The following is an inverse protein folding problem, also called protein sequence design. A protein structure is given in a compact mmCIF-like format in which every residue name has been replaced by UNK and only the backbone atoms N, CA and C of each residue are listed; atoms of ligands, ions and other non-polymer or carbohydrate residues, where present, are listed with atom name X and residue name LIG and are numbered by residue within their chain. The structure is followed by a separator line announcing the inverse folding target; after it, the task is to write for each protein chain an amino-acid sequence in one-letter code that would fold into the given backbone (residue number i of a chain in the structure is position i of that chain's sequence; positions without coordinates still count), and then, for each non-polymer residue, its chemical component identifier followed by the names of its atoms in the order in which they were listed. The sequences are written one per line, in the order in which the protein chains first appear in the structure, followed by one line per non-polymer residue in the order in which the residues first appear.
data_IF_052219210948
#
_entry.id   IF_052219210948
#
_cell.length_a   1.000
_cell.length_b   1.000
_cell.length_c   1.000
_cell.angle_alpha   90.00
_cell.angle_beta   90.00
_cell.angle_gamma   90.00
#
_symmetry.space_group_name_H-M   'P 1'
#
loop_
_entity.id
_entity.type
_entity.pdbx_description
1 polymer ?
#
# COMPACT_ATOMS: atom_id res chain seq x y z
N UNK A 1 -3.51 18.71 22.82
CA UNK A 1 -3.07 19.11 21.76
C UNK A 1 -1.98 18.12 20.52
N UNK A 2 -1.01 17.86 21.29
CA UNK A 2 0.01 16.71 21.00
C UNK A 2 -1.20 15.43 20.13
N UNK A 3 -1.45 14.98 21.17
CA UNK A 3 -2.45 13.61 21.07
C UNK A 3 -3.59 13.80 20.03
N UNK A 4 -4.25 14.90 20.44
CA UNK A 4 -5.20 16.28 19.22
C UNK A 4 -5.05 15.94 17.91
N UNK A 5 -3.87 16.37 17.44
CA UNK A 5 -3.28 16.37 16.43
C UNK A 5 -2.68 15.26 15.70
N UNK A 6 -2.45 13.82 16.30
CA UNK A 6 -1.92 12.92 15.95
C UNK A 6 -3.57 11.86 15.85
N UNK A 7 -4.53 12.25 16.28
CA UNK A 7 -5.94 11.56 16.14
C UNK A 7 -5.99 12.16 14.68
N UNK A 8 -6.19 13.62 14.36
CA UNK A 8 -6.17 13.92 13.00
C UNK A 8 -5.60 13.65 12.11
N UNK A 9 -4.03 13.61 11.89
CA UNK A 9 -3.28 13.15 10.99
C UNK A 9 -3.49 12.14 10.20
N UNK A 10 -3.83 12.07 8.93
CA UNK A 10 -4.12 11.61 7.19
C UNK A 10 -3.14 10.75 7.52
N UNK A 11 -1.77 10.35 7.80
CA UNK A 11 -0.64 10.38 7.40
C UNK A 11 0.45 9.46 8.60
N UNK A 12 0.86 8.28 7.56
CA UNK A 12 1.59 7.35 8.73
C UNK A 12 2.91 8.04 8.93
N UNK A 13 2.87 8.19 10.07
CA UNK A 13 4.69 8.85 10.25
C UNK A 13 6.13 8.33 10.06
N UNK A 14 5.49 6.86 10.09
CA UNK A 14 6.98 5.67 9.47
C UNK A 14 7.57 5.71 7.82
N UNK A 15 6.26 6.14 7.67
CA UNK A 15 6.49 5.63 5.76
C UNK A 15 6.05 6.81 5.12
N UNK A 16 5.32 7.90 5.92
CA UNK A 16 4.88 8.87 5.02
C UNK A 16 3.69 8.79 4.04
N UNK A 17 3.24 7.73 3.52
CA UNK A 17 1.98 6.90 3.39
C UNK A 17 1.07 7.53 3.95
N UNK A 18 -0.33 7.44 3.33
CA UNK A 18 -1.91 7.62 4.03
C UNK A 18 -1.74 6.53 5.29
N UNK A 19 -2.23 6.95 6.33
CA UNK A 19 -3.33 6.00 7.16
C UNK A 19 -4.07 5.14 6.94
N UNK A 20 -4.44 4.17 7.62
CA UNK A 20 -5.68 3.01 7.63
C UNK A 20 -6.46 4.38 7.57
N UNK A 21 -6.90 5.43 8.50
CA UNK A 21 -8.10 6.15 8.62
C UNK A 21 -8.62 7.16 7.40
N UNK A 22 -7.85 7.49 6.76
CA UNK A 22 -7.31 8.13 5.38
C UNK A 22 -8.34 7.47 4.06
N UNK A 23 -7.29 6.22 4.04
CA UNK A 23 -7.97 5.32 2.86
C UNK A 23 -9.29 4.99 2.89
N UNK A 24 -9.69 4.60 4.37
CA UNK A 24 -11.36 3.79 4.72
C UNK A 24 -12.11 5.64 4.50
N UNK A 25 -11.85 6.53 4.66
CA UNK A 25 -12.68 7.62 4.73
C UNK A 25 -12.46 8.08 2.81
N UNK A 26 -11.58 7.98 2.14
CA UNK A 26 -12.00 7.76 0.94
C UNK A 26 -12.36 7.05 0.20
N UNK A 27 -12.23 5.89 0.57
CA UNK A 27 -13.05 4.26 -0.12
C UNK A 27 -14.99 4.63 -0.31
N UNK A 28 -14.81 5.29 0.73
CA UNK A 28 -16.85 5.60 0.97
C UNK A 28 -16.66 5.97 -0.09
N UNK A 29 -16.71 7.51 -0.23
CA UNK A 29 -17.09 7.62 -1.85
C UNK A 29 -17.20 7.33 -3.08
N UNK A 30 -16.36 6.94 -3.34
CA UNK A 30 -15.91 5.84 -4.17
C UNK A 30 -16.74 4.68 -4.67
N UNK A 31 -16.85 3.87 -3.58
CA UNK A 31 -18.19 3.26 -3.68
C UNK A 31 -19.16 3.05 -3.56
N UNK A 32 -19.29 4.57 -3.24
CA UNK A 32 -21.32 5.35 -3.59
C UNK A 32 -21.34 5.70 -5.03
N UNK A 33 -20.19 6.36 -5.89
CA UNK A 33 -19.93 6.50 -6.85
C UNK A 33 -20.10 5.78 -7.66
N UNK A 34 -19.26 4.53 -7.46
CA UNK A 34 -19.78 3.13 -8.57
C UNK A 34 -21.14 2.68 -8.40
N UNK A 35 -21.60 2.77 -7.54
CA UNK A 35 -23.21 2.37 -6.82
C UNK A 35 -24.12 3.11 -7.84
N UNK A 36 -24.05 4.65 -7.48
CA UNK A 36 -24.76 4.89 -8.13
C UNK A 36 -24.72 5.54 -9.75
N UNK A 37 -23.23 5.61 -10.15
CA UNK A 37 -23.23 6.02 -11.20
C UNK A 37 -22.01 4.99 -12.55
N UNK A 38 -21.71 3.71 -11.81
CA UNK A 38 -20.93 2.47 -12.79
C UNK A 38 -19.60 2.89 -12.71
N UNK A 39 -18.80 4.54 -11.51
CA UNK A 39 -17.56 4.77 -11.80
C UNK A 39 -16.60 3.94 -11.23
N UNK A 40 -16.00 3.45 -11.86
CA UNK A 40 -15.19 2.41 -11.56
C UNK A 40 -14.23 2.57 -10.80
N UNK A 41 -13.78 2.05 -9.70
CA UNK A 41 -12.36 1.90 -8.76
C UNK A 41 -11.73 0.41 -8.62
N UNK A 42 -10.59 0.36 -8.44
CA UNK A 42 -9.75 -0.95 -7.80
C UNK A 42 -9.13 -0.50 -6.43
N UNK A 43 -9.45 -1.85 -6.07
CA UNK A 43 -8.31 -1.45 -4.36
C UNK A 43 -7.26 -3.00 -4.87
N UNK A 44 -6.11 -2.58 -4.32
CA UNK A 44 -4.66 -3.71 -3.96
C UNK A 44 -4.70 -3.73 -2.60
N UNK A 45 -4.88 -5.02 -1.86
CA UNK A 45 -4.38 -5.30 -0.91
C UNK A 45 -2.65 -6.03 -1.11
N UNK A 46 -1.64 -5.35 -0.16
CA UNK A 46 0.10 -5.71 -0.49
C UNK A 46 0.37 -5.93 1.05
N UNK A 47 1.11 -6.84 1.15
CA UNK A 47 1.77 -7.21 2.22
C UNK A 47 3.28 -7.66 1.88
N UNK A 48 3.71 -7.42 3.15
CA UNK A 48 5.25 -7.50 2.59
C UNK A 48 5.99 -8.77 2.87
N UNK A 49 5.86 -10.10 2.49
CA UNK A 49 6.35 -11.38 2.73
C UNK A 49 7.06 -11.31 3.91
N UNK A 50 7.11 -12.63 4.42
CA UNK A 50 8.58 -12.78 6.19
C UNK A 50 9.36 -11.43 6.41
N UNK A 51 8.39 -10.61 6.89
CA UNK A 51 8.80 -9.11 7.27
C UNK A 51 9.14 -9.57 8.87
N UNK A 52 8.63 -10.47 9.57
CA UNK A 52 8.67 -10.76 11.04
C UNK A 52 10.13 -11.53 10.63
N UNK A 53 10.15 -12.21 9.86
CA UNK A 53 11.52 -12.91 10.16
C UNK A 53 12.57 -12.18 9.63
N UNK A 54 12.30 -10.70 8.62
CA UNK A 54 13.36 -9.79 8.78
C UNK A 54 13.68 -9.43 10.18
N UNK A 55 12.77 -8.61 10.46
CA UNK A 55 12.84 -7.82 12.07
C UNK A 55 13.32 -8.94 12.95
N UNK A 56 13.23 -10.47 13.13
CA UNK A 56 13.79 -11.54 13.88
C UNK A 56 15.51 -11.87 13.79
N UNK A 57 15.36 -11.51 12.38
CA UNK A 57 17.33 -11.30 11.86
C UNK A 57 17.84 -10.21 12.52
N UNK A 58 17.23 -9.28 11.67
CA UNK A 58 18.16 -8.16 11.82
C UNK A 58 17.67 -6.59 12.68
N UNK A 59 16.45 -7.03 13.18
CA UNK A 59 16.02 -6.32 14.50
C UNK A 59 14.78 -4.91 13.75
N UNK A 60 13.93 -4.08 14.61
CA UNK A 60 12.99 -3.93 13.93
C UNK A 60 13.59 -2.45 13.29
N UNK A 61 14.61 -1.89 13.68
CA UNK A 61 15.15 -0.83 12.69
C UNK A 61 15.45 -0.81 11.86
N UNK A 62 16.20 -2.18 11.08
CA UNK A 62 15.96 -2.79 9.65
C UNK A 62 14.64 -3.09 8.94
N UNK A 63 13.95 -3.52 9.95
CA UNK A 63 12.24 -3.44 9.50
C UNK A 63 11.47 -2.02 9.09
N UNK A 64 12.30 -1.64 9.56
CA UNK A 64 11.44 -0.07 9.64
C UNK A 64 11.97 0.78 8.33
N UNK A 65 13.03 0.38 8.21
CA UNK A 65 13.85 1.00 6.81
C UNK A 65 13.39 0.03 5.36
N UNK A 66 12.89 -1.02 5.72
CA UNK A 66 12.47 -1.46 4.65
C UNK A 66 10.92 -1.59 4.46
N UNK A 67 9.98 -0.63 5.75
CA UNK A 67 8.87 -0.20 5.57
C UNK A 67 8.90 1.13 4.67
N UNK A 68 9.57 1.85 4.71
CA UNK A 68 9.67 3.47 4.38
C UNK A 68 10.04 3.23 2.74
N UNK A 69 11.48 2.36 2.41
CA UNK A 69 11.70 2.36 0.74
C UNK A 69 10.71 1.41 0.17
N UNK A 70 9.84 0.14 0.93
CA UNK A 70 8.67 -0.24 0.01
C UNK A 70 7.29 0.93 0.07
N UNK A 71 7.18 1.98 0.98
CA UNK A 71 6.49 3.02 0.66
C UNK A 71 7.14 3.83 -0.48
N UNK A 72 8.71 4.50 -0.73
CA UNK A 72 8.89 5.48 -1.46
C UNK A 72 8.68 4.78 -2.79
N UNK A 73 9.12 3.42 -3.34
CA UNK A 73 9.37 2.79 -4.18
C UNK A 73 7.70 2.59 -4.97
N UNK A 74 6.98 2.54 -3.97
CA UNK A 74 5.42 2.27 -4.19
C UNK A 74 4.58 3.61 -4.59
N UNK A 75 5.23 4.98 -4.06
CA UNK A 75 4.54 6.68 -4.47
C UNK A 75 5.09 6.59 -5.47
N UNK A 76 6.12 6.10 -5.98
CA UNK A 76 7.12 6.61 -7.03
C UNK A 76 6.32 6.15 -8.73
N UNK A 77 5.87 5.12 -8.40
CA UNK A 77 5.14 4.40 -9.76
C UNK A 77 3.88 4.45 -9.58
N UNK A 78 2.92 4.98 -8.81
CA UNK A 78 1.31 4.82 -8.50
C UNK A 78 1.03 6.45 -9.73
N UNK A 79 -0.11 6.87 -9.50
CA UNK A 79 -0.70 8.13 -10.02
C UNK A 79 -1.21 8.92 -8.54
N UNK A 80 -0.79 10.15 -9.03
CA UNK A 80 -0.98 11.18 -7.71
C UNK A 80 -2.98 11.07 -7.14
N UNK A 81 -3.36 10.56 -8.53
CA UNK A 81 -4.40 10.60 -8.20
C UNK A 81 -5.09 9.26 -7.37
N UNK A 82 -3.96 8.21 -7.41
CA UNK A 82 -4.20 7.00 -6.71
C UNK A 82 -3.96 7.31 -5.03
N UNK A 83 -4.55 6.36 -3.97
CA UNK A 83 -4.76 6.93 -2.48
C UNK A 83 -3.33 5.40 -1.98
N UNK A 84 -2.57 5.39 -1.74
CA UNK A 84 -1.69 4.98 -1.01
C UNK A 84 -1.75 5.05 0.34
N UNK A 85 -2.04 3.68 1.10
CA UNK A 85 -2.05 3.83 2.70
C UNK A 85 -1.03 2.53 3.37
N UNK A 86 -0.63 2.97 4.75
CA UNK A 86 -0.51 1.31 5.45
C UNK A 86 -1.52 1.50 6.56
N UNK A 87 -1.97 0.05 5.97
CA UNK A 87 -3.14 -0.03 7.08
C UNK A 87 -2.40 -0.83 8.29
N UNK A 88 -1.66 -1.17 8.67
CA UNK A 88 -1.04 -1.31 10.08
C UNK A 88 -0.03 -2.63 9.61
N UNK A 89 1.22 -2.83 10.62
CA UNK A 89 2.53 -3.74 10.67
C UNK A 89 2.66 -3.63 9.11
N UNK A 90 3.02 -4.90 8.48
CA UNK A 90 3.58 -4.73 6.93
C UNK A 90 2.43 -4.25 6.00
N UNK A 91 1.43 -4.18 6.17
CA UNK A 91 0.00 -4.38 5.06
C UNK A 91 -0.07 -2.66 4.70
N UNK A 92 -0.33 -3.08 3.63
CA UNK A 92 -0.49 -1.82 3.16
C UNK A 92 -2.15 -1.52 1.57
N UNK A 93 -2.75 -0.41 1.24
CA UNK A 93 -3.57 -0.39 0.37
C UNK A 93 -3.33 0.51 -0.42
N UNK A 94 -3.76 0.27 -2.02
CA UNK A 94 -3.71 1.02 -2.65
C UNK A 94 -5.14 1.53 -3.17
N UNK A 95 -6.10 2.62 -3.30
CA UNK A 95 -6.82 2.43 -3.80
C UNK A 95 -6.61 3.47 -5.02
N UNK A 96 -7.37 3.20 -6.45
CA UNK A 96 -7.24 3.60 -7.89
C UNK A 96 -8.43 4.18 -8.35
N UNK A 97 -8.66 5.19 -7.91
CA UNK A 97 -9.77 6.02 -9.26
C UNK A 97 -9.88 5.35 -10.26
N UNK A 98 -11.42 5.75 -10.86
CA UNK A 98 -11.39 5.40 -12.18
C UNK A 98 -10.51 4.22 -12.80
N UNK A 99 -10.46 3.18 -12.12
CA UNK A 99 -9.67 2.02 -12.54
C UNK A 99 -10.15 0.74 -12.94
N UNK A 100 -10.72 0.38 -14.06
CA UNK A 100 -11.65 -1.26 -14.29
C UNK A 100 -10.62 -2.34 -14.07
N UNK A 101 -9.62 -2.59 -14.26
CA UNK A 101 -8.36 -3.25 -14.65
C UNK A 101 -6.86 -3.19 -14.59
N UNK A 102 -6.43 -3.24 -13.80
CA UNK A 102 -4.83 -2.54 -13.92
C UNK A 102 -3.87 -3.77 -13.66
N UNK A 103 -4.79 -5.35 -13.10
CA UNK A 103 -4.26 -6.42 -13.27
C UNK A 103 -3.00 -6.77 -13.52
N UNK A 104 -2.50 -6.37 -15.03
CA UNK A 104 -1.29 -6.77 -15.50
C UNK A 104 -0.09 -5.68 -15.06
N UNK A 105 -0.38 -4.37 -14.42
CA UNK A 105 0.51 -3.60 -13.69
C UNK A 105 0.85 -4.63 -12.14
N UNK A 106 0.19 -5.07 -11.50
CA UNK A 106 0.66 -5.50 -10.57
C UNK A 106 1.60 -6.69 -10.15
N UNK A 107 1.29 -7.23 -11.56
CA UNK A 107 2.37 -8.86 -11.95
C UNK A 107 3.57 -7.90 -12.59
N UNK A 108 3.71 -6.83 -13.07
CA UNK A 108 5.14 -6.47 -13.47
C UNK A 108 5.45 -5.74 -12.15
N UNK A 109 5.32 -5.23 -11.71
CA UNK A 109 5.40 -4.80 -10.57
C UNK A 109 5.72 -5.60 -9.05
N UNK A 110 5.11 -7.05 -8.74
CA UNK A 110 5.72 -7.57 -8.59
C UNK A 110 7.12 -8.54 -8.88
N UNK A 111 7.26 -8.24 -10.34
CA UNK A 111 8.84 -8.88 -10.88
C UNK A 111 9.80 -8.00 -10.95
N UNK A 112 8.91 -6.56 -10.52
CA UNK A 112 10.64 -5.53 -10.72
C UNK A 112 10.61 -4.88 -8.79
N UNK A 113 10.13 -5.28 -8.32
CA UNK A 113 10.62 -4.84 -6.73
C UNK A 113 11.29 -5.90 -6.20
N UNK A 114 11.34 -7.36 -6.63
CA UNK A 114 12.28 -8.25 -6.26
C UNK A 114 13.48 -8.02 -6.77
N UNK A 115 13.26 -7.14 -7.96
CA UNK A 115 14.94 -7.03 -8.82
C UNK A 115 15.42 -5.67 -7.67
N UNK A 116 15.08 -4.79 -7.75
CA UNK A 116 15.82 -3.76 -7.26
C UNK A 116 16.17 -3.47 -5.50
N UNK A 117 15.94 -4.17 -4.68
CA UNK A 117 16.38 -4.23 -3.12
C UNK A 117 17.66 -5.33 -2.86
N UNK A 118 18.95 -5.05 -2.41
CA UNK A 118 19.87 -5.69 -1.94
C UNK A 118 20.03 -5.35 -0.68
N UNK A 119 19.60 -5.28 0.51
CA UNK A 119 20.80 -4.86 1.68
C UNK A 119 21.89 -6.14 2.15
N UNK A 120 22.90 -5.88 2.25
CA UNK A 120 24.22 -6.93 2.03
C UNK A 120 24.25 -8.11 1.03
N UNK A 121 23.66 -8.54 0.34
CA UNK A 121 23.59 -9.13 -0.34
C UNK A 121 22.02 -9.73 -0.52
N UNK A 122 20.86 -9.93 0.12
CA UNK A 122 19.80 -10.65 0.30
C UNK A 122 18.76 -10.24 -0.58
N UNK A 123 17.77 -10.99 -1.29
CA UNK A 123 16.42 -10.44 -1.91
C UNK A 123 15.66 -9.55 -0.78
N UNK A 124 14.76 -9.19 -1.10
CA UNK A 124 13.27 -8.74 -0.46
C UNK A 124 12.74 -10.16 -0.82
N UNK A 125 11.96 -10.33 0.63
CA UNK A 125 10.95 -11.33 0.47
C UNK A 125 9.61 -9.99 0.53
N UNK A 126 9.57 -9.71 -0.82
CA UNK A 126 8.17 -9.69 -0.98
C UNK A 126 7.48 -10.90 -2.15
N UNK A 127 6.23 -11.08 -1.49
CA UNK A 127 5.04 -10.98 -2.47
C UNK A 127 4.26 -11.56 -2.05
N UNK A 128 3.02 -10.83 -1.26
CA UNK A 128 1.49 -11.56 -0.84
C UNK A 128 0.29 -10.28 -1.26
N UNK A 129 0.38 -10.27 -2.89
CA UNK A 129 -0.56 -8.89 -3.31
C UNK A 129 -1.70 -9.34 -3.13
N UNK A 130 -2.63 -9.92 -2.21
CA UNK A 130 -3.28 -10.82 -1.40
C UNK A 130 -4.89 -10.76 -2.43
N UNK A 131 -4.84 -9.58 -2.85
CA UNK A 131 -6.23 -9.40 -3.20
C UNK A 131 -6.51 -7.92 -4.13
N UNK A 132 -6.51 -8.13 -5.71
CA UNK A 132 -7.45 -7.13 -6.32
C UNK A 132 -8.94 -7.41 -5.96
N UNK A 133 -9.41 -6.64 -5.60
CA UNK A 133 -10.90 -6.09 -5.64
C UNK A 133 -11.09 -5.04 -7.11
N UNK A 134 -11.89 -5.46 -7.78
CA UNK A 134 -12.18 -4.14 -8.60
C UNK A 134 -14.10 -4.30 -8.39
N UNK A 135 -14.18 -2.73 -8.77
CA UNK A 135 -15.52 -2.86 -8.23
C UNK A 135 -16.62 -3.63 -9.30
N UNK A 136 -16.26 -3.64 -10.62
CA UNK A 136 -17.22 -4.76 -10.86
C UNK A 136 -17.48 -6.26 -11.10
N UNK A 137 -16.29 -6.77 -9.63
CA UNK A 137 -16.55 -7.71 -8.96
C UNK A 137 -17.53 -7.50 -7.53
N UNK A 138 -18.11 -6.67 -7.31
CA UNK A 138 -18.51 -6.29 -5.58
C UNK A 138 -20.20 -6.29 -5.90
#
# INVERSE_FOLDING_TARGET
MEQELQHLSTIDELTGADNRRHVLAEFEPHLANYIRYGSAFSLISMDIDHFKAVNDSYGHLVGDDVLKRFSEIVSERIRRTDIFARTGGEEFLILMPHTTRQFQMLIFWQRDLEKRWRPSGSKLPITNISRLLSAPEL
#
